data_IF_181991488008
#
_entry.id   IF_181991488008
#
_cell.length_a   1.000
_cell.length_b   1.000
_cell.length_c   1.000
_cell.angle_alpha   90.00
_cell.angle_beta   90.00
_cell.angle_gamma   90.00
#
_symmetry.space_group_name_H-M   'P 1'
#
loop_
_entity.id
_entity.type
_entity.pdbx_description
1 polymer ?
#
# COMPACT_ATOMS: atom_id res chain seq x y z
N UNK A 1 32.31 -20.67 -39.50
CA UNK A 1 32.30 -20.52 -38.38
C UNK A 1 31.78 -18.87 -37.90
N UNK A 2 30.31 -18.64 -37.43
CA UNK A 2 30.13 -17.42 -37.16
C UNK A 2 30.03 -17.73 -35.31
N UNK A 3 30.35 -17.21 -34.91
CA UNK A 3 30.49 -17.11 -33.55
C UNK A 3 29.37 -16.21 -32.72
N UNK A 4 28.33 -16.38 -32.84
CA UNK A 4 27.11 -15.25 -32.01
C UNK A 4 27.82 -14.90 -30.47
N UNK A 5 27.66 -13.53 -30.64
CA UNK A 5 28.38 -13.20 -29.28
C UNK A 5 27.17 -12.81 -28.20
N UNK A 6 26.58 -13.90 -27.62
CA UNK A 6 25.75 -13.65 -26.18
C UNK A 6 25.74 -12.41 -25.22
N UNK A 7 25.09 -11.65 -25.51
CA UNK A 7 25.03 -10.34 -24.47
C UNK A 7 24.78 -11.32 -23.07
N UNK A 8 24.84 -11.08 -22.21
CA UNK A 8 24.77 -11.20 -20.71
C UNK A 8 24.30 -10.22 -20.22
N UNK A 9 22.74 -9.96 -19.90
CA UNK A 9 22.42 -8.58 -18.77
C UNK A 9 22.46 -9.48 -17.56
N UNK A 10 23.10 -9.24 -17.05
CA UNK A 10 22.99 -9.28 -15.40
C UNK A 10 21.80 -8.56 -14.80
N UNK A 11 20.60 -9.24 -14.52
CA UNK A 11 19.19 -8.79 -13.67
C UNK A 11 19.97 -9.16 -12.56
N UNK A 12 20.31 -7.99 -11.35
CA UNK A 12 20.15 -7.93 -9.75
C UNK A 12 18.96 -7.51 -9.38
N UNK A 13 18.02 -8.30 -9.27
CA UNK A 13 16.90 -7.97 -8.37
C UNK A 13 16.96 -8.04 -7.06
N UNK A 14 17.03 -7.14 -6.17
CA UNK A 14 17.30 -7.07 -4.67
C UNK A 14 16.12 -6.65 -4.26
N UNK A 15 15.28 -8.04 -3.69
CA UNK A 15 13.92 -7.67 -2.97
C UNK A 15 14.16 -7.29 -1.56
N UNK A 16 13.66 -6.31 -1.20
CA UNK A 16 14.17 -6.00 0.73
C UNK A 16 12.64 -5.86 0.82
N UNK A 17 12.70 -6.80 1.67
CA UNK A 17 10.69 -6.96 2.51
C UNK A 17 11.09 -6.04 3.47
N UNK A 18 9.95 -5.14 3.73
CA UNK A 18 9.76 -4.47 5.29
C UNK A 18 8.75 -3.98 5.71
N UNK A 19 8.43 -4.00 6.79
CA UNK A 19 6.99 -4.02 7.20
C UNK A 19 6.51 -2.35 7.27
N UNK A 20 5.37 -1.89 7.02
CA UNK A 20 4.90 -0.61 7.25
C UNK A 20 4.63 0.11 8.33
N UNK A 21 5.40 1.07 8.52
CA UNK A 21 5.13 1.50 10.29
C UNK A 21 4.50 3.17 9.59
N UNK A 22 3.57 3.27 10.78
CA UNK A 22 2.99 4.27 10.57
C UNK A 22 3.06 5.36 10.20
N UNK A 23 2.90 6.64 10.18
CA UNK A 23 2.60 7.92 10.35
C UNK A 23 4.25 8.49 10.84
N UNK A 24 5.39 8.64 10.37
CA UNK A 24 6.12 8.98 11.48
C UNK A 24 6.64 10.87 11.45
N UNK A 25 7.12 10.70 12.42
CA UNK A 25 7.07 12.26 12.88
C UNK A 25 8.81 12.68 13.64
N UNK A 26 9.32 13.62 13.72
CA UNK A 26 10.81 14.40 14.29
C UNK A 26 10.16 14.84 15.54
N UNK A 27 11.27 14.95 16.26
CA UNK A 27 11.20 15.92 17.45
C UNK A 27 10.22 17.08 17.49
N UNK A 28 10.22 17.52 16.68
CA UNK A 28 10.18 18.98 15.98
C UNK A 28 8.57 18.74 15.06
N UNK A 29 8.06 18.15 15.19
CA UNK A 29 6.86 17.91 14.34
C UNK A 29 7.05 18.09 12.84
N UNK A 30 8.12 17.45 12.15
CA UNK A 30 7.90 17.37 10.68
C UNK A 30 8.06 16.19 10.32
N UNK A 31 6.84 15.97 9.16
CA UNK A 31 6.68 14.17 9.19
C UNK A 31 7.36 13.70 7.93
N UNK A 32 7.70 12.44 8.18
CA UNK A 32 8.73 12.07 7.53
C UNK A 32 7.96 10.82 6.97
N UNK A 33 7.89 10.88 5.31
CA UNK A 33 7.21 10.23 4.50
C UNK A 33 7.56 9.04 3.90
N UNK A 34 8.90 9.03 4.41
CA UNK A 34 9.81 7.85 3.24
C UNK A 34 11.58 7.50 4.24
N UNK A 35 12.39 6.69 3.63
CA UNK A 35 13.34 6.54 4.31
C UNK A 35 14.02 6.14 2.94
N UNK A 36 15.60 5.85 3.45
CA UNK A 36 16.97 5.59 2.88
C UNK A 36 17.04 4.31 2.34
N UNK A 37 17.29 3.79 1.28
CA UNK A 37 17.91 2.11 1.18
C UNK A 37 19.37 2.58 0.25
N UNK A 38 20.21 2.04 0.89
CA UNK A 38 21.90 1.43 0.07
C UNK A 38 21.66 0.93 -1.24
N UNK A 39 22.46 1.33 -2.58
CA UNK A 39 22.95 1.16 -3.73
C UNK A 39 24.32 1.66 -3.91
N UNK A 40 25.11 0.71 -4.46
CA UNK A 40 26.25 0.71 -4.73
C UNK A 40 26.29 0.49 -6.34
N UNK A 41 26.31 1.71 -7.51
CA UNK A 41 26.50 1.60 -8.56
C UNK A 41 27.57 2.74 -9.07
N UNK A 42 28.73 2.20 -10.05
CA UNK A 42 29.83 3.26 -10.21
C UNK A 42 29.81 2.82 -11.58
N UNK A 43 29.28 4.38 -12.38
CA UNK A 43 29.92 4.70 -13.53
C UNK A 43 30.90 5.63 -13.88
N UNK A 44 31.71 5.18 -14.98
CA UNK A 44 32.50 5.73 -15.68
C UNK A 44 32.17 6.48 -17.07
N UNK A 45 32.60 7.85 -16.75
CA UNK A 45 32.00 8.34 -17.86
C UNK A 45 32.81 7.95 -19.15
N UNK A 46 32.05 8.41 -20.35
CA UNK A 46 32.71 7.60 -21.47
C UNK A 46 31.64 6.76 -22.57
N UNK A 47 30.93 6.10 -21.90
CA UNK A 47 30.02 5.12 -22.50
C UNK A 47 28.55 5.40 -21.84
N UNK A 48 27.27 5.45 -22.93
CA UNK A 48 26.08 5.87 -22.37
C UNK A 48 25.71 4.41 -21.70
N UNK A 49 25.01 4.77 -20.36
CA UNK A 49 24.54 3.41 -20.05
C UNK A 49 22.97 3.85 -19.18
N UNK A 50 22.40 3.13 -18.73
CA UNK A 50 20.81 2.98 -17.89
C UNK A 50 20.81 1.80 -16.58
N UNK A 51 20.27 2.35 -16.32
CA UNK A 51 19.98 2.12 -14.51
C UNK A 51 18.41 1.66 -14.38
N UNK A 52 17.61 0.72 -13.94
CA UNK A 52 16.59 0.82 -13.33
C UNK A 52 16.59 0.46 -11.99
N UNK A 53 16.02 1.44 -11.59
CA UNK A 53 15.89 1.06 -9.93
C UNK A 53 14.73 1.12 -9.66
N UNK A 54 14.26 0.31 -8.84
CA UNK A 54 12.56 -0.24 -8.64
C UNK A 54 12.92 -0.57 -6.53
N UNK A 55 11.86 -0.64 -6.16
CA UNK A 55 11.66 -0.62 -4.64
C UNK A 55 9.89 -0.59 -4.29
N UNK A 56 9.38 -1.87 -4.89
CA UNK A 56 7.93 -2.37 -4.51
C UNK A 56 7.59 -1.85 -3.67
N UNK A 57 6.21 -1.57 -3.68
CA UNK A 57 5.18 0.32 -3.11
C UNK A 57 5.76 1.45 -2.51
N UNK A 58 6.51 1.53 -3.39
CA UNK A 58 7.47 3.26 -3.24
C UNK A 58 6.36 4.24 -3.20
N UNK A 59 5.97 5.13 -2.76
CA UNK A 59 5.08 6.54 -3.41
C UNK A 59 6.12 7.31 -4.28
N UNK A 60 7.70 7.35 -4.06
CA UNK A 60 8.50 7.97 -4.71
C UNK A 60 9.34 7.23 -5.06
N UNK A 61 10.23 7.85 -5.61
CA UNK A 61 12.25 7.43 -5.50
C UNK A 61 12.67 8.72 -5.97
N UNK A 62 14.13 9.32 -5.07
CA UNK A 62 14.69 10.06 -5.14
C UNK A 62 16.35 9.50 -5.28
N UNK A 63 17.22 9.44 -6.07
CA UNK A 63 18.59 8.88 -6.25
C UNK A 63 19.98 9.82 -5.53
N UNK A 64 20.72 9.23 -5.06
CA UNK A 64 21.37 9.69 -4.28
C UNK A 64 22.66 9.50 -5.18
N UNK A 65 23.31 10.64 -6.01
CA UNK A 65 24.50 10.84 -6.28
C UNK A 65 25.74 10.94 -5.63
N UNK A 66 26.87 10.33 -5.38
CA UNK A 66 28.16 10.98 -5.00
C UNK A 66 29.19 10.91 -6.03
N UNK A 67 30.14 11.59 -6.33
CA UNK A 67 31.35 11.91 -7.16
C UNK A 67 30.56 12.27 -8.32
N UNK A 68 29.39 12.69 -8.28
CA UNK A 68 29.01 13.38 -9.97
C UNK A 68 29.82 14.51 -10.52
N UNK A 69 30.66 13.72 -11.54
CA UNK A 69 31.23 14.85 -12.56
C UNK A 69 31.35 14.31 -14.00
N UNK A 70 30.42 14.85 -14.77
CA UNK A 70 30.14 14.75 -15.60
C UNK A 70 31.16 15.40 -17.00
N UNK A 71 31.51 14.76 -18.25
CA UNK A 71 32.32 15.35 -19.01
C UNK A 71 31.01 16.89 -20.02
N UNK A 72 32.03 17.47 -20.65
CA UNK A 72 30.87 18.83 -21.15
C UNK A 72 30.04 17.92 -22.21
N UNK A 73 28.91 18.34 -22.19
CA UNK A 73 27.77 17.91 -23.42
C UNK A 73 27.21 16.16 -22.55
N UNK A 74 28.37 15.73 -21.71
CA UNK A 74 27.03 14.56 -21.34
C UNK A 74 25.79 14.65 -20.42
N UNK A 75 25.23 13.95 -20.27
CA UNK A 75 24.12 14.08 -19.16
C UNK A 75 23.82 13.09 -18.65
N UNK A 76 23.12 13.31 -17.04
CA UNK A 76 22.07 12.16 -16.74
C UNK A 76 20.55 12.39 -16.22
N UNK A 77 19.59 11.71 -17.49
CA UNK A 77 18.20 12.14 -16.56
C UNK A 77 17.69 10.96 -16.47
N UNK A 78 16.88 11.13 -15.08
CA UNK A 78 16.01 10.59 -14.36
C UNK A 78 14.79 10.69 -14.99
N UNK A 79 14.26 9.49 -14.95
CA UNK A 79 12.40 9.54 -15.28
C UNK A 79 11.87 8.98 -15.03
N UNK A 80 10.84 8.79 -14.77
CA UNK A 80 9.45 7.36 -14.49
C UNK A 80 10.15 6.67 -15.85
N UNK A 81 9.76 5.26 -15.75
CA UNK A 81 9.72 3.98 -16.55
C UNK A 81 8.08 4.12 -17.26
N UNK A 82 7.52 4.95 -16.33
CA UNK A 82 5.47 4.37 -17.07
C UNK A 82 5.63 5.74 -17.81
N UNK A 83 5.36 5.25 -19.31
CA UNK A 83 4.96 6.34 -20.28
C UNK A 83 3.95 7.18 -20.03
N UNK A 84 2.83 7.42 -18.75
CA UNK A 84 1.96 8.30 -18.32
C UNK A 84 2.28 9.05 -17.14
N UNK A 85 3.32 8.79 -17.04
CA UNK A 85 3.79 9.63 -16.12
C UNK A 85 5.64 10.51 -16.36
N UNK A 86 4.85 12.32 -16.63
CA UNK A 86 5.89 12.90 -17.97
C UNK A 86 6.92 13.58 -17.09
N UNK A 87 7.07 12.91 -15.87
CA UNK A 87 8.08 13.89 -14.58
C UNK A 87 9.86 13.11 -14.94
N UNK A 88 10.31 14.19 -15.83
CA UNK A 88 11.79 13.97 -15.87
C UNK A 88 12.84 15.12 -15.48
N UNK A 89 14.19 14.85 -14.74
CA UNK A 89 15.02 15.40 -14.50
C UNK A 89 16.10 15.43 -14.94
N UNK A 90 17.12 16.07 -15.49
CA UNK A 90 18.29 15.89 -16.43
C UNK A 90 19.41 17.67 -15.05
N UNK A 91 20.45 16.44 -15.09
CA UNK A 91 21.86 16.84 -14.97
C UNK A 91 23.07 16.40 -15.52
N UNK A 92 24.22 17.92 -15.68
CA UNK A 92 25.21 18.05 -16.36
C UNK A 92 26.22 18.41 -15.67
N UNK A 93 27.29 18.42 -15.83
CA UNK A 93 28.59 18.75 -15.11
C UNK A 93 28.30 18.57 -13.45
N UNK A 94 28.81 19.28 -12.72
CA UNK A 94 28.69 18.76 -11.41
C UNK A 94 27.27 18.04 -10.49
N UNK A 95 26.22 18.13 -11.36
CA UNK A 95 24.82 18.04 -10.78
C UNK A 95 24.20 19.11 -10.06
N UNK A 96 23.41 19.25 -9.07
CA UNK A 96 22.64 19.95 -8.24
C UNK A 96 23.65 20.83 -7.61
N UNK A 97 23.30 22.42 -8.11
CA UNK A 97 24.14 23.38 -7.51
C UNK A 97 26.17 23.11 -7.64
N UNK A 98 26.38 22.37 -8.54
CA UNK A 98 27.47 22.08 -9.08
C UNK A 98 28.37 21.59 -7.70
N UNK A 99 27.81 20.47 -7.18
CA UNK A 99 28.67 20.06 -5.91
C UNK A 99 29.55 19.11 -5.94
N UNK A 100 28.61 17.97 -6.86
CA UNK A 100 29.28 16.33 -7.45
C UNK A 100 28.30 15.63 -6.03
N UNK A 101 27.80 15.70 -4.65
CA UNK A 101 27.63 14.98 -3.99
C UNK A 101 25.60 15.82 -3.75
N UNK A 102 24.94 15.27 -3.92
CA UNK A 102 23.18 15.68 -3.84
C UNK A 102 22.35 14.16 -4.08
N UNK A 103 21.25 14.49 -3.84
CA UNK A 103 20.03 13.70 -3.89
C UNK A 103 18.59 14.41 -5.03
N UNK A 104 19.03 13.63 -6.24
CA UNK A 104 18.27 14.01 -7.31
C UNK A 104 16.75 14.59 -6.66
N UNK A 105 15.75 15.36 -7.58
CA UNK A 105 14.86 15.09 -7.70
C UNK A 105 13.61 14.20 -7.81
N UNK A 106 12.77 14.10 -6.90
CA UNK A 106 12.23 13.04 -6.89
C UNK A 106 11.14 13.27 -8.42
N UNK A 107 11.15 11.28 -8.18
CA UNK A 107 10.05 10.56 -9.15
C UNK A 107 8.78 9.74 -8.85
N UNK A 108 7.61 10.48 -8.52
CA UNK A 108 6.79 9.71 -8.65
C UNK A 108 6.57 8.28 -9.13
N UNK A 109 6.02 7.87 -7.78
CA UNK A 109 6.17 5.45 -8.63
C UNK A 109 7.13 4.95 -7.46
N UNK A 110 6.99 3.76 -7.99
CA UNK A 110 7.89 2.58 -7.45
C UNK A 110 9.12 2.34 -8.11
N UNK A 111 9.22 3.28 -9.13
CA UNK A 111 10.10 2.54 -10.12
C UNK A 111 11.18 4.38 -11.13
N UNK A 112 12.56 4.53 -11.15
CA UNK A 112 12.65 5.12 -12.27
C UNK A 112 14.12 4.74 -12.74
N UNK A 113 13.44 5.23 -13.95
CA UNK A 113 15.09 4.81 -14.87
C UNK A 113 15.85 6.23 -14.69
N UNK A 114 17.23 5.80 -15.00
CA UNK A 114 18.52 6.80 -14.73
C UNK A 114 19.25 6.28 -15.91
N UNK A 115 19.18 7.24 -17.40
CA UNK A 115 19.81 7.66 -18.58
C UNK A 115 20.64 8.24 -18.18
N UNK A 116 22.04 7.68 -18.66
CA UNK A 116 23.72 8.49 -19.04
C UNK A 116 23.41 8.36 -20.11
N UNK A 117 23.97 9.51 -20.86
CA UNK A 117 24.69 9.89 -22.24
C UNK A 117 25.52 10.48 -21.82
N UNK A 118 26.25 9.55 -23.10
CA UNK A 118 27.90 10.47 -23.26
C UNK A 118 28.04 10.92 -24.29
N UNK A 119 28.79 11.93 -24.43
CA UNK A 119 28.94 12.45 -26.28
C UNK A 119 30.03 12.13 -27.15
N UNK A 120 31.09 11.28 -25.90
CA UNK A 120 32.41 11.02 -26.60
C UNK A 120 33.68 10.42 -25.26
N UNK A 121 34.64 9.85 -25.47
CA UNK A 121 35.28 9.48 -24.04
C UNK A 121 35.52 10.47 -23.57
N UNK A 122 35.28 9.68 -21.99
CA UNK A 122 36.29 10.52 -20.64
C UNK A 122 37.78 10.74 -20.68
N UNK A 123 37.66 11.51 -19.41
CA UNK A 123 39.02 11.74 -19.12
C UNK A 123 38.95 10.40 -17.34
N UNK A 124 40.12 9.75 -17.16
CA UNK A 124 40.29 9.35 -15.46
C UNK A 124 39.72 10.30 -14.71
N UNK A 125 38.44 9.33 -14.12
CA UNK A 125 38.00 10.08 -12.59
C UNK A 125 36.44 11.04 -13.06
N UNK A 126 35.91 10.86 -14.18
CA UNK A 126 34.82 11.32 -14.28
C UNK A 126 33.58 10.31 -14.18
N UNK A 127 32.52 10.56 -13.80
CA UNK A 127 31.42 9.59 -13.98
C UNK A 127 30.78 10.02 -12.96
N UNK A 128 30.25 8.90 -11.85
CA UNK A 128 29.33 9.12 -11.18
C UNK A 128 29.11 7.99 -9.81
N UNK A 129 28.59 7.70 -9.15
CA UNK A 129 28.33 6.73 -7.92
C UNK A 129 27.32 7.20 -7.28
N UNK A 130 25.94 5.95 -7.70
CA UNK A 130 24.76 5.89 -7.00
C UNK A 130 25.13 5.30 -5.98
N UNK A 131 24.75 5.76 -4.59
CA UNK A 131 25.45 5.49 -3.18
C UNK A 131 23.98 4.69 -2.52
N UNK A 132 22.65 5.08 -2.82
CA UNK A 132 21.36 4.95 -2.56
C UNK A 132 20.04 5.68 -3.14
N UNK A 133 19.40 5.36 -2.72
CA UNK A 133 18.06 6.52 -2.62
C UNK A 133 17.38 6.58 -1.44
N UNK A 134 16.44 7.45 -1.88
CA UNK A 134 15.13 7.87 -0.96
C UNK A 134 14.24 7.10 -1.59
N UNK A 135 13.31 6.37 -0.95
CA UNK A 135 12.31 5.99 -1.38
C UNK A 135 10.94 6.56 -0.22
N UNK A 136 9.82 6.73 -0.76
CA UNK A 136 8.55 7.33 -0.16
C UNK A 136 8.01 6.27 0.74
N UNK A 137 7.67 6.47 1.51
CA UNK A 137 6.96 5.64 2.08
C UNK A 137 5.16 4.93 1.34
N UNK A 138 4.39 4.05 1.05
CA UNK A 138 3.30 4.01 0.57
C UNK A 138 2.08 4.42 0.63
N UNK A 139 1.58 5.38 -0.20
CA UNK A 139 0.58 6.44 0.00
C UNK A 139 -0.89 5.71 -0.05
N UNK A 140 -0.95 5.03 0.50
CA UNK A 140 -2.67 3.55 0.67
C UNK A 140 -2.39 2.89 -0.53
N UNK A 141 -3.35 2.04 -0.90
CA UNK A 141 -4.08 0.87 0.24
C UNK A 141 -3.63 -0.50 -0.48
N UNK A 142 -3.06 -1.68 -0.14
CA UNK A 142 -3.37 -2.88 -0.35
C UNK A 142 -3.78 -4.17 0.62
N UNK A 143 -5.03 -4.32 0.75
CA UNK A 143 -5.26 -5.78 1.65
C UNK A 143 -4.38 -6.75 1.08
N UNK A 144 -3.03 -6.75 1.51
CA UNK A 144 -1.70 -7.90 1.82
C UNK A 144 -2.23 -9.29 1.82
N UNK A 145 -3.05 -9.56 1.28
CA UNK A 145 -3.25 -11.10 1.37
C UNK A 145 -1.79 -12.02 1.86
N UNK A 146 -1.57 -12.07 3.12
CA UNK A 146 -0.70 -12.82 3.75
C UNK A 146 -0.62 -14.54 2.89
N UNK A 147 0.09 -15.07 2.12
CA UNK A 147 -0.26 -16.56 1.74
C UNK A 147 -0.10 -16.36 0.04
N UNK A 148 -0.25 -17.42 0.08
CA UNK A 148 0.07 -17.94 -1.67
C UNK A 148 -1.63 -17.73 -2.31
N UNK A 149 -1.72 -16.64 -2.54
CA UNK A 149 -2.79 -15.65 -3.30
C UNK A 149 -4.43 -15.71 -2.44
N UNK A 150 -5.19 -15.49 -3.36
CA UNK A 150 -6.09 -15.45 -2.53
C UNK A 150 -6.78 -16.47 -1.68
N UNK A 151 -7.09 -16.42 -0.27
CA UNK A 151 -7.78 -17.22 0.47
C UNK A 151 -9.07 -17.43 1.06
N UNK A 152 -9.79 -15.83 0.76
CA UNK A 152 -11.06 -15.57 0.43
C UNK A 152 -11.78 -17.09 0.67
N UNK A 153 -12.59 -17.50 1.39
CA UNK A 153 -13.80 -18.70 1.54
C UNK A 153 -15.65 -17.57 1.91
N UNK A 154 -16.34 -17.83 1.42
CA UNK A 154 -17.56 -17.45 2.04
C UNK A 154 -17.51 -17.85 2.90
N UNK A 155 -18.41 -16.74 4.11
CA UNK A 155 -18.33 -17.34 5.51
C UNK A 155 -19.06 -18.25 5.56
N UNK A 156 -20.09 -19.11 4.36
CA UNK A 156 -20.82 -20.30 5.05
C UNK A 156 -20.00 -21.34 4.52
N UNK A 157 -18.91 -21.09 4.21
CA UNK A 157 -17.72 -22.31 3.96
C UNK A 157 -17.33 -22.89 6.31
N UNK A 158 -17.01 -21.91 6.81
CA UNK A 158 -17.27 -21.84 8.13
C UNK A 158 -17.94 -22.08 9.13
N UNK A 159 -19.32 -22.02 8.52
CA UNK A 159 -20.53 -22.35 9.56
C UNK A 159 -20.70 -23.67 10.19
N UNK A 160 -21.12 -24.06 11.35
CA UNK A 160 -21.68 -25.14 12.46
C UNK A 160 -21.64 -26.62 11.21
N UNK A 161 -20.66 -27.25 11.09
CA UNK A 161 -21.21 -28.87 10.48
C UNK A 161 -19.84 -28.57 9.17
N UNK A 162 -19.46 -28.11 9.17
CA UNK A 162 -18.71 -28.26 7.52
C UNK A 162 -17.40 -28.32 8.17
N UNK A 163 -16.00 -29.01 7.43
CA UNK A 163 -14.73 -29.39 7.89
C UNK A 163 -13.96 -28.28 8.28
N UNK A 164 -14.25 -26.66 8.06
CA UNK A 164 -13.56 -25.72 8.30
C UNK A 164 -14.22 -24.83 9.72
N UNK A 165 -15.39 -25.69 9.75
CA UNK A 165 -15.89 -25.11 11.59
C UNK A 165 -15.20 -26.04 12.27
N UNK A 166 -14.87 -26.98 11.92
CA UNK A 166 -14.03 -27.82 13.35
C UNK A 166 -12.08 -27.66 13.03
N UNK A 167 -11.71 -26.62 12.69
CA UNK A 167 -10.52 -26.11 12.74
C UNK A 167 -10.59 -24.39 13.34
N UNK A 168 -11.97 -23.91 13.02
CA UNK A 168 -11.90 -22.47 13.50
C UNK A 168 -13.44 -22.34 13.73
N UNK A 169 -13.95 -22.90 14.61
CA UNK A 169 -14.87 -22.48 15.64
C UNK A 169 -15.77 -21.58 15.65
N UNK A 170 -15.05 -20.20 15.72
CA UNK A 170 -15.77 -19.43 16.34
C UNK A 170 -15.99 -18.67 15.08
N UNK A 171 -14.73 -18.63 13.66
CA UNK A 171 -14.91 -18.05 12.53
C UNK A 171 -16.46 -17.59 12.03
N UNK A 172 -17.38 -18.77 11.65
CA UNK A 172 -18.65 -18.21 11.38
C UNK A 172 -19.51 -17.43 12.15
N UNK A 173 -19.82 -18.00 13.32
CA UNK A 173 -20.27 -16.96 14.59
C UNK A 173 -19.91 -15.23 14.37
N UNK A 174 -18.29 -15.08 14.48
CA UNK A 174 -17.72 -14.03 14.87
C UNK A 174 -18.10 -13.30 13.27
N UNK A 175 -17.65 -13.76 12.04
CA UNK A 175 -18.25 -12.91 11.10
C UNK A 175 -19.81 -12.65 11.22
N UNK A 176 -20.88 -13.09 11.72
CA UNK A 176 -22.18 -12.48 11.97
C UNK A 176 -22.23 -10.54 12.45
N UNK A 177 -21.17 -10.61 12.89
CA UNK A 177 -21.18 -9.15 13.37
C UNK A 177 -20.50 -8.30 12.51
N UNK A 178 -20.03 -8.57 11.28
CA UNK A 178 -19.50 -7.62 10.51
C UNK A 178 -20.99 -7.64 9.53
N UNK A 179 -20.63 -5.82 8.86
CA UNK A 179 -21.17 -5.90 8.21
C UNK A 179 -21.08 -4.99 7.25
N UNK A 180 -21.77 -4.81 5.54
CA UNK A 180 -21.45 -4.33 4.46
C UNK A 180 -22.28 -2.88 5.03
N UNK A 181 -21.19 -1.53 4.39
CA UNK A 181 -21.80 -0.19 4.60
C UNK A 181 -22.25 -0.06 3.22
N UNK A 182 -23.12 0.60 2.85
CA UNK A 182 -23.43 1.62 1.17
C UNK A 182 -23.10 2.99 1.81
N UNK A 183 -22.07 3.71 1.61
CA UNK A 183 -22.26 5.21 2.27
C UNK A 183 -22.31 6.01 1.06
N UNK A 184 -23.37 6.95 1.31
CA UNK A 184 -24.14 8.05 0.78
C UNK A 184 -24.35 6.87 -0.57
N UNK A 185 -25.00 6.07 -0.78
CA UNK A 185 -25.54 5.31 -2.34
C UNK A 185 -24.27 5.11 -3.37
N UNK A 186 -23.56 5.04 -2.99
CA UNK A 186 -22.12 4.90 -3.88
C UNK A 186 -20.66 4.44 -3.25
N UNK A 187 -20.14 4.46 -2.05
CA UNK A 187 -19.00 3.75 -1.63
C UNK A 187 -19.52 2.56 -1.13
N UNK A 188 -18.63 1.54 -0.80
CA UNK A 188 -18.45 0.39 -0.45
C UNK A 188 -17.84 0.45 0.41
N UNK A 189 -17.99 -0.44 1.98
CA UNK A 189 -17.24 -0.38 2.91
C UNK A 189 -17.26 -1.80 3.78
N UNK A 190 -16.35 -2.04 4.55
CA UNK A 190 -17.05 -2.66 5.58
C UNK A 190 -16.68 -2.37 7.16
N UNK A 191 -17.78 -2.78 8.64
CA UNK A 191 -17.65 -2.59 9.60
C UNK A 191 -17.85 -3.66 10.38
N UNK A 192 -17.59 -4.10 11.68
CA UNK A 192 -18.01 -4.86 12.58
C UNK A 192 -18.39 -4.09 13.91
N UNK A 193 -19.40 -4.76 14.62
CA UNK A 193 -19.94 -4.60 16.38
C UNK A 193 -18.58 -4.51 16.96
N UNK A 194 -18.14 -3.42 17.66
CA UNK A 194 -17.40 -3.78 18.85
C UNK A 194 -18.01 -4.26 20.36
N UNK A 195 -19.67 -3.99 20.46
CA UNK A 195 -20.40 -4.64 21.41
C UNK A 195 -21.72 -4.27 21.03
N UNK A 196 -22.17 -4.86 21.81
CA UNK A 196 -24.12 -5.01 22.59
C UNK A 196 -24.62 -3.41 22.09
N UNK A 197 -24.32 -2.26 22.14
CA UNK A 197 -24.84 -1.33 22.06
C UNK A 197 -24.54 -0.38 20.81
N UNK A 198 -24.42 -0.86 19.46
CA UNK A 198 -24.35 -0.83 18.37
C UNK A 198 -23.31 0.01 17.86
N UNK A 199 -22.02 0.07 18.46
CA UNK A 199 -20.94 1.03 18.45
C UNK A 199 -20.01 0.03 17.13
N UNK A 200 -20.14 0.28 16.08
CA UNK A 200 -19.83 0.28 14.58
C UNK A 200 -18.41 0.76 13.92
N UNK A 201 -17.13 -0.65 13.84
CA UNK A 201 -16.02 0.19 13.44
C UNK A 201 -15.86 0.12 12.49
N UNK A 202 -15.12 1.19 11.85
CA UNK A 202 -14.59 0.75 10.02
C UNK A 202 -13.42 2.14 10.02
N UNK A 203 -13.43 1.76 8.72
CA UNK A 203 -12.09 3.10 8.32
C UNK A 203 -12.69 4.70 8.44
N UNK A 204 -11.96 5.98 8.46
CA UNK A 204 -12.13 7.06 8.30
C UNK A 204 -12.41 7.71 7.09
N UNK A 205 -11.88 6.68 6.47
CA UNK A 205 -11.55 6.87 4.55
C UNK A 205 -13.03 6.40 3.89
N UNK A 206 -13.87 5.86 4.69
CA UNK A 206 -15.26 5.42 4.53
C UNK A 206 -15.89 6.67 4.46
N UNK A 207 -15.97 7.48 5.42
CA UNK A 207 -16.90 9.11 5.84
C UNK A 207 -16.13 10.10 5.73
N UNK A 208 -15.43 10.44 4.69
CA UNK A 208 -14.63 11.59 3.82
C UNK A 208 -15.44 12.92 3.74
N UNK A 209 -17.27 12.69 4.61
CA UNK A 209 -17.62 13.89 5.32
C UNK A 209 -18.43 13.51 6.54
N UNK A 210 -18.66 13.73 7.50
CA UNK A 210 -19.31 13.56 8.45
C UNK A 210 -20.77 13.50 8.61
N UNK A 211 -21.43 14.25 7.43
CA UNK A 211 -22.88 13.87 7.53
C UNK A 211 -22.59 12.78 6.70
N UNK A 212 -22.31 11.89 5.71
CA UNK A 212 -22.25 10.31 5.52
C UNK A 212 -22.99 9.85 6.35
N UNK A 213 -22.89 9.81 7.66
CA UNK A 213 -23.64 9.01 8.31
C UNK A 213 -24.84 8.91 8.89
N UNK A 214 -25.16 9.72 8.07
CA UNK A 214 -26.91 9.98 7.90
C UNK A 214 -27.55 9.36 7.00
N UNK A 215 -26.57 8.97 5.85
CA UNK A 215 -26.82 8.27 4.38
C UNK A 215 -25.91 7.24 4.40
N UNK A 216 -25.72 6.30 5.12
CA UNK A 216 -24.97 5.19 4.98
C UNK A 216 -26.45 3.57 5.30
N UNK A 217 -26.44 3.00 4.21
CA UNK A 217 -26.86 1.48 4.29
C UNK A 217 -26.05 0.56 5.33
N UNK A 218 -26.50 -0.06 6.47
CA UNK A 218 -26.03 -1.08 7.22
C UNK A 218 -26.69 -2.29 7.18
N UNK A 219 -25.40 -3.43 6.21
CA UNK A 219 -26.50 -4.53 5.82
C UNK A 219 -25.67 -5.43 6.51
N UNK A 220 -26.04 -6.39 7.90
CA UNK A 220 -25.57 -7.82 8.44
C UNK A 220 -25.71 -8.73 8.04
N UNK A 221 -24.93 -10.07 7.48
CA UNK A 221 -25.48 -11.13 7.00
C UNK A 221 -25.04 -11.20 5.52
N UNK A 222 -24.96 -10.42 5.03
CA UNK A 222 -24.45 -10.44 3.40
C UNK A 222 -23.57 -11.22 3.25
N UNK A 223 -23.99 -12.66 2.98
CA UNK A 223 -23.35 -13.40 2.89
C UNK A 223 -23.99 -15.06 1.88
N UNK A 224 -23.35 -15.88 1.53
CA UNK A 224 -23.74 -16.68 0.26
C UNK A 224 -24.72 -17.33 0.93
N UNK A 225 -25.50 -18.32 0.95
CA UNK A 225 -26.52 -19.43 0.95
C UNK A 225 -25.83 -20.71 0.85
N UNK A 226 -24.35 -20.98 0.42
CA UNK A 226 -23.63 -22.04 0.80
C UNK A 226 -22.31 -21.54 0.52
N UNK A 227 -21.28 -22.69 0.84
CA UNK A 227 -20.05 -22.69 0.39
C UNK A 227 -19.45 -22.25 -0.55
N UNK A 228 -20.19 -23.35 -1.56
CA UNK A 228 -20.30 -23.28 -3.59
C UNK A 228 -20.64 -21.70 -3.72
N UNK A 229 -21.42 -21.21 -3.24
CA UNK A 229 -21.80 -19.93 -3.73
C UNK A 229 -20.96 -18.82 -3.47
N UNK A 230 -19.80 -18.10 -4.59
CA UNK A 230 -19.02 -17.26 -4.11
C UNK A 230 -19.50 -15.85 -3.93
N UNK A 231 -20.50 -15.15 -4.81
CA UNK A 231 -21.20 -14.27 -4.82
C UNK A 231 -20.17 -13.10 -5.40
N UNK A 232 -19.56 -13.80 -6.57
CA UNK A 232 -18.30 -12.66 -6.93
C UNK A 232 -19.12 -11.59 -7.98
N UNK A 233 -20.02 -11.04 -7.72
CA UNK A 233 -20.70 -9.45 -7.84
C UNK A 233 -20.59 -9.12 -6.91
N UNK A 234 -20.18 -7.28 -7.36
CA UNK A 234 -20.26 -6.12 -6.56
C UNK A 234 -21.44 -6.62 -6.11
N UNK A 235 -22.06 -6.44 -4.48
CA UNK A 235 -23.58 -6.91 -3.81
C UNK A 235 -24.05 -7.78 -3.94
N UNK A 236 -23.35 -8.45 -4.80
CA UNK A 236 -23.99 -10.35 -4.89
C UNK A 236 -25.09 -11.16 -4.30
N UNK A 237 -24.96 -11.49 -3.22
CA UNK A 237 -25.37 -11.70 -2.09
C UNK A 237 -25.95 -10.73 -0.92
N UNK A 238 -27.18 -10.71 -0.84
CA UNK A 238 -27.93 -9.70 -0.13
C UNK A 238 -28.04 -10.16 1.34
N UNK A 239 -27.46 -9.13 2.33
CA UNK A 239 -28.42 -9.29 3.79
C UNK A 239 -29.04 -8.66 4.32
N UNK A 240 -29.27 -8.28 5.82
CA UNK A 240 -30.36 -7.54 6.34
C UNK A 240 -30.04 -5.96 6.03
N UNK A 241 -30.57 -5.33 5.28
CA UNK A 241 -30.71 -3.58 5.95
C UNK A 241 -31.15 -3.62 7.56
N UNK A 242 -30.05 -3.20 8.23
CA UNK A 242 -30.45 -3.25 9.99
C UNK A 242 -30.41 -1.67 10.01
N UNK A 243 -30.17 -0.50 9.67
CA UNK A 243 -30.08 0.95 9.46
C UNK A 243 -29.82 1.66 8.43
N UNK A 244 -30.11 2.67 8.53
CA UNK A 244 -30.06 3.93 7.11
C UNK A 244 -29.58 5.11 7.48
N UNK A 245 -28.82 5.58 8.83
CA UNK A 245 -28.44 6.58 9.34
C UNK A 245 -27.64 5.86 11.39
N UNK A 246 -27.00 6.74 11.39
CA UNK A 246 -25.93 6.02 12.48
C UNK A 246 -25.06 7.50 12.70
N UNK A 247 -25.05 7.46 14.20
CA UNK A 247 -24.14 8.67 14.41
C UNK A 247 -22.59 8.45 14.79
N UNK A 248 -21.60 9.80 14.19
CA UNK A 248 -20.23 9.47 14.36
C UNK A 248 -19.94 10.26 16.13
N UNK A 249 -19.45 8.81 16.42
CA UNK A 249 -18.63 9.17 17.68
C UNK A 249 -17.28 9.67 17.85
N UNK A 250 -16.53 8.47 17.17
CA UNK A 250 -14.95 9.32 17.30
C UNK A 250 -14.60 8.90 15.81
N UNK A 251 -13.73 9.06 15.42
CA UNK A 251 -12.83 9.33 14.30
C UNK A 251 -11.36 9.58 14.31
N UNK A 252 -10.48 8.84 13.39
CA UNK A 252 -9.43 9.72 12.94
C UNK A 252 -8.67 9.50 11.79
N UNK A 253 -8.26 10.63 11.05
CA UNK A 253 -7.80 10.59 9.60
C UNK A 253 -6.21 9.82 9.71
N UNK A 254 -5.39 10.35 10.35
CA UNK A 254 -4.38 9.54 10.73
C UNK A 254 -3.75 8.17 10.88
N UNK A 255 -4.96 7.52 11.31
CA UNK A 255 -4.73 5.96 11.50
C UNK A 255 -5.91 5.14 10.94
N UNK A 256 -6.88 5.88 9.91
CA UNK A 256 -7.84 5.65 9.33
C UNK A 256 -9.13 4.70 9.78
N UNK A 257 -9.27 5.28 11.24
CA UNK A 257 -10.75 4.44 11.59
C UNK A 257 -11.73 5.39 11.97
N UNK A 258 -12.68 5.06 12.05
CA UNK A 258 -14.06 5.33 12.68
C UNK A 258 -15.43 4.72 13.21
N UNK A 259 -15.83 5.28 14.38
CA UNK A 259 -16.71 4.34 15.24
C UNK A 259 -17.86 4.97 15.00
N UNK A 260 -19.03 4.48 14.58
CA UNK A 260 -20.30 4.75 14.66
C UNK A 260 -21.25 4.22 15.02
N UNK A 261 -22.40 4.58 15.46
CA UNK A 261 -23.49 4.22 16.37
C UNK A 261 -24.64 4.02 15.85
N UNK A 262 -24.97 2.83 15.62
CA UNK A 262 -26.49 2.17 15.03
C UNK A 262 -27.64 3.07 15.89
N UNK A 263 -28.88 2.70 15.55
CA UNK A 263 -29.73 3.78 16.59
C UNK A 263 -30.29 2.67 17.42
N UNK A 264 -30.70 2.66 18.60
CA UNK A 264 -31.12 2.09 19.93
C UNK A 264 -32.16 1.47 19.83
N UNK A 265 -32.53 1.53 18.76
CA UNK A 265 -34.61 0.70 18.30
C UNK A 265 -33.89 -0.93 17.48
N UNK A 266 -32.47 -0.62 16.71
CA UNK A 266 -32.32 -1.78 15.56
C UNK A 266 -32.25 -3.14 17.05
N UNK A 267 -32.49 -4.11 16.64
CA UNK A 267 -32.00 -5.18 16.66
C UNK A 267 -31.15 -5.82 16.47
N UNK A 268 -30.14 -5.90 17.27
CA UNK A 268 -28.30 -6.00 16.80
C UNK A 268 -28.16 -7.71 17.75
N UNK A 269 -29.00 -8.39 18.60
CA UNK A 269 -28.84 -9.68 19.20
C UNK A 269 -28.58 -10.95 17.87
N UNK A 270 -29.23 -11.00 16.70
CA UNK A 270 -28.61 -12.08 15.78
C UNK A 270 -27.39 -11.94 15.50
N UNK A 271 -26.61 -10.47 15.00
CA UNK A 271 -24.98 -10.40 15.05
C UNK A 271 -24.28 -10.66 16.09
N UNK A 272 -24.30 -10.77 17.47
CA UNK A 272 -23.63 -10.79 18.41
C UNK A 272 -22.18 -9.68 18.10
N UNK A 273 -21.21 -9.69 18.69
CA UNK A 273 -20.07 -8.63 18.36
C UNK A 273 -18.46 -9.49 18.51
N UNK A 274 -17.33 -8.04 17.64
CA UNK A 274 -16.24 -8.86 18.22
C UNK A 274 -15.74 -7.73 19.79
N UNK A 275 -14.47 -8.47 20.03
CA UNK A 275 -14.12 -7.91 21.47
C UNK A 275 -12.81 -7.42 21.15
N UNK A 276 -12.35 -6.53 21.11
CA UNK A 276 -10.63 -6.01 21.30
C UNK A 276 -10.05 -6.53 22.53
N UNK A 277 -8.57 -6.99 22.28
CA UNK A 277 -7.79 -7.29 23.61
C UNK A 277 -6.58 -6.40 23.62
N UNK A 278 -6.24 -6.70 25.14
CA UNK A 278 -5.15 -5.90 25.22
C UNK A 278 -4.01 -5.99 25.07
N UNK A 279 -4.08 -7.42 24.93
CA UNK A 279 -2.62 -7.84 24.64
C UNK A 279 -2.24 -7.93 22.92
N UNK A 280 -0.89 -7.90 22.58
CA UNK A 280 -0.78 -8.72 21.13
C UNK A 280 -0.92 -9.67 20.79
N UNK A 281 -1.51 -10.49 18.96
CA UNK A 281 -1.34 -11.16 18.72
C UNK A 281 -0.47 -12.81 19.10
N UNK A 282 -1.03 -13.70 19.55
CA UNK A 282 0.13 -14.84 19.99
C UNK A 282 -0.08 -15.54 18.85
N UNK A 283 1.17 -16.13 18.58
CA UNK A 283 1.35 -17.01 17.43
C UNK A 283 0.74 -18.44 17.68
N UNK A 284 -0.04 -18.54 16.89
CA UNK A 284 -1.03 -19.96 16.81
C UNK A 284 -2.31 -19.59 17.01
N UNK A 285 -2.53 -18.44 17.53
CA UNK A 285 -4.00 -18.31 17.89
C UNK A 285 -5.23 -17.86 17.49
N UNK A 286 -6.17 -18.80 17.40
CA UNK A 286 -7.13 -18.23 16.21
C UNK A 286 -8.17 -17.37 17.29
N UNK A 287 -8.35 -16.25 17.21
CA UNK A 287 -9.50 -15.24 18.19
C UNK A 287 -10.94 -15.10 17.26
#
# INVERSE_FOLDING_TARGET
MTLLKTLFLFFNLVVGLQAASGIEYTDTGIVIVGTTELLGVNVTAGTSHKDLISYEFASYIAVHFAGFNLPEGDSVVISSPDVNVAVSHTYTGRGRQQTGTFIASFVPGNSVTVTYTSVGPASAGQGYRITGFSRGYPTMHHESVCGDGDQSLPAKCYAPGTNLSEHLPDAYTKAQAVARLLVNGTYLCTGWLGGSEGHLFTNHHCFEQEDWVLTTDIEFAAESSSCSEQCETQLGCPGTLVATASTLIADSEDIDYSVVQLPDCVDLSPYGYLQMRESGPVVNDAS
#
